data_IF_662135490349
#
_entry.id   IF_662135490349
#
_cell.length_a   1.000
_cell.length_b   1.000
_cell.length_c   1.000
_cell.angle_alpha   90.00
_cell.angle_beta   90.00
_cell.angle_gamma   90.00
#
_symmetry.space_group_name_H-M   'P 1'
#
loop_
_entity.id
_entity.type
_entity.pdbx_description
1 polymer ?
#
# COMPACT_ATOMS: atom_id res chain seq x y z
N UNK A 1 -17.02 -20.72 -25.19
CA UNK A 1 -18.76 -19.70 -24.52
C UNK A 1 -18.58 -20.39 -23.10
N UNK A 2 -17.85 -20.29 -22.02
CA UNK A 2 -18.51 -21.08 -20.95
C UNK A 2 -18.14 -19.84 -19.11
N UNK A 3 -18.10 -18.54 -20.02
CA UNK A 3 -17.81 -17.59 -18.53
C UNK A 3 -18.56 -16.43 -18.19
N UNK A 4 -19.42 -17.15 -17.96
CA UNK A 4 -20.51 -16.27 -17.68
C UNK A 4 -21.29 -17.38 -15.98
N UNK A 5 -21.34 -18.28 -16.08
CA UNK A 5 -22.33 -19.28 -15.41
C UNK A 5 -21.47 -19.14 -13.63
N UNK A 6 -20.00 -18.12 -13.43
CA UNK A 6 -19.77 -18.43 -12.21
C UNK A 6 -19.54 -17.15 -11.44
N UNK A 7 -20.84 -16.07 -12.03
CA UNK A 7 -20.82 -15.22 -10.93
C UNK A 7 -22.52 -15.56 -10.48
N UNK A 8 -22.93 -16.69 -10.65
CA UNK A 8 -24.57 -16.88 -9.46
C UNK A 8 -24.33 -17.42 -8.68
N UNK A 9 -23.35 -18.11 -8.31
CA UNK A 9 -23.17 -19.27 -7.41
C UNK A 9 -23.45 -18.39 -5.99
N UNK A 10 -22.86 -17.30 -5.48
CA UNK A 10 -22.99 -16.38 -4.40
C UNK A 10 -24.39 -15.86 -3.90
N UNK A 11 -25.20 -16.15 -4.99
CA UNK A 11 -26.60 -15.78 -4.55
C UNK A 11 -27.09 -16.88 -3.65
N UNK A 12 -26.63 -17.88 -3.25
CA UNK A 12 -27.34 -19.03 -2.08
C UNK A 12 -27.22 -18.73 -1.20
N UNK A 13 -27.78 -17.70 0.21
CA UNK A 13 -28.03 -17.85 1.15
C UNK A 13 -29.08 -16.22 1.22
N UNK A 14 -29.52 -15.45 0.86
CA UNK A 14 -30.18 -14.19 1.03
C UNK A 14 -31.31 -14.13 2.00
N UNK A 15 -30.76 -14.89 3.24
CA UNK A 15 -32.08 -14.88 4.68
C UNK A 15 -31.42 -13.07 5.09
N UNK A 16 -32.38 -12.45 5.16
CA UNK A 16 -32.06 -10.98 5.49
C UNK A 16 -32.12 -11.29 7.04
N UNK A 17 -30.34 -10.89 7.34
CA UNK A 17 -29.57 -11.80 8.49
C UNK A 17 -29.54 -9.93 9.35
N UNK A 18 -29.83 -9.79 10.51
CA UNK A 18 -29.38 -8.85 11.12
C UNK A 18 -28.29 -8.19 11.16
N UNK A 19 -27.39 -7.35 11.41
CA UNK A 19 -25.79 -7.30 11.75
C UNK A 19 -25.83 -8.25 13.23
N UNK A 20 -24.53 -9.61 12.51
CA UNK A 20 -24.19 -10.48 13.25
C UNK A 20 -23.06 -9.70 14.17
N UNK A 21 -22.54 -9.82 15.36
CA UNK A 21 -21.15 -8.75 15.93
C UNK A 21 -19.96 -9.81 15.63
N UNK A 22 -20.04 -10.99 14.85
CA UNK A 22 -19.00 -11.82 14.55
C UNK A 22 -19.16 -11.67 12.77
N UNK A 23 -19.94 -10.77 12.21
CA UNK A 23 -20.15 -10.54 10.76
C UNK A 23 -18.99 -10.68 10.48
N UNK A 24 -18.42 -11.28 9.25
CA UNK A 24 -16.91 -11.00 8.32
C UNK A 24 -17.51 -10.61 6.91
N UNK A 25 -16.88 -9.92 5.97
CA UNK A 25 -16.87 -9.80 4.67
C UNK A 25 -16.27 -11.19 3.94
N UNK A 26 -17.36 -11.69 3.06
CA UNK A 26 -16.71 -12.70 1.87
C UNK A 26 -15.18 -12.25 1.93
N UNK A 27 -14.31 -13.15 1.44
CA UNK A 27 -13.16 -13.67 0.70
C UNK A 27 -12.84 -13.41 -0.50
N UNK A 28 -13.84 -13.08 -1.17
CA UNK A 28 -14.22 -12.63 -2.45
C UNK A 28 -13.99 -10.61 -2.30
N UNK A 29 -14.99 -10.16 -1.23
CA UNK A 29 -15.09 -8.87 -1.02
C UNK A 29 -13.42 -8.10 -0.46
N UNK A 30 -12.90 -9.28 0.61
CA UNK A 30 -11.48 -8.88 0.75
C UNK A 30 -10.53 -8.65 -0.31
N UNK A 31 -10.77 -9.75 -0.92
CA UNK A 31 -9.52 -10.06 -2.71
C UNK A 31 -9.71 -8.36 -3.20
N UNK A 32 -11.20 -7.71 -3.59
CA UNK A 32 -11.42 -6.64 -4.53
C UNK A 32 -11.06 -5.60 -3.54
N UNK A 33 -11.36 -5.56 -2.25
CA UNK A 33 -10.24 -4.25 -1.53
C UNK A 33 -9.24 -4.54 -1.31
N UNK A 34 -8.47 -5.42 -0.72
CA UNK A 34 -6.66 -5.38 -1.05
C UNK A 34 -6.01 -5.70 -1.77
N UNK A 35 -6.46 -6.28 -3.15
CA UNK A 35 -5.72 -6.89 -4.03
C UNK A 35 -6.31 -6.12 -5.57
N UNK A 36 -7.37 -5.62 -5.69
CA UNK A 36 -8.15 -4.77 -6.64
C UNK A 36 -7.87 -3.64 -6.72
N UNK A 37 -8.36 -2.86 -5.19
CA UNK A 37 -8.24 -1.39 -5.04
C UNK A 37 -6.81 -1.01 -4.06
N UNK A 38 -5.87 -2.01 -3.60
CA UNK A 38 -4.46 -1.30 -3.19
C UNK A 38 -5.06 -1.20 -1.93
N UNK A 39 -6.07 -1.27 -1.04
CA UNK A 39 -6.14 -0.87 0.38
C UNK A 39 -5.46 -2.00 1.02
N UNK A 40 -4.75 -1.05 2.09
CA UNK A 40 -4.48 -2.17 3.41
C UNK A 40 -5.71 -3.08 3.85
N UNK A 41 -4.81 -4.96 4.18
CA UNK A 41 -5.79 -5.16 4.71
C UNK A 41 -6.15 -4.53 6.42
N UNK A 42 -5.38 -4.28 6.67
CA UNK A 42 -5.67 -3.46 8.53
C UNK A 42 -7.13 -2.46 8.20
N UNK A 43 -6.87 -1.78 7.25
CA UNK A 43 -7.75 -0.52 7.00
C UNK A 43 -9.56 -1.34 6.96
N UNK A 44 -9.26 -2.67 5.89
CA UNK A 44 -10.48 -3.22 5.79
C UNK A 44 -11.12 -3.69 7.22
N UNK A 45 -10.04 -4.64 7.74
CA UNK A 45 -10.55 -4.82 8.99
C UNK A 45 -10.77 -4.07 10.06
N UNK A 46 -10.37 -3.02 10.15
CA UNK A 46 -11.05 -1.48 11.27
C UNK A 46 -12.20 -1.37 10.47
N UNK A 47 -12.25 -0.74 9.09
CA UNK A 47 -13.78 -0.73 8.76
C UNK A 47 -14.81 -1.59 8.83
N UNK A 48 -14.45 -3.49 8.85
CA UNK A 48 -15.21 -4.44 9.46
C UNK A 48 -15.96 -3.85 10.98
N UNK A 49 -14.89 -3.75 11.61
CA UNK A 49 -15.57 -3.60 13.42
C UNK A 49 -16.35 -2.10 13.31
N UNK A 50 -16.05 -1.04 12.74
CA UNK A 50 -16.56 -0.30 13.11
C UNK A 50 -17.97 -0.20 12.32
N UNK A 51 -17.98 -1.08 10.88
CA UNK A 51 -19.06 -1.02 10.62
C UNK A 51 -20.43 -2.28 11.04
N UNK A 52 -20.11 -3.20 11.49
CA UNK A 52 -20.62 -4.18 12.68
C UNK A 52 -21.45 -3.41 13.32
N UNK A 53 -20.39 -2.26 14.50
CA UNK A 53 -20.70 -1.29 15.57
C UNK A 53 -22.07 -0.51 14.86
N UNK A 54 -22.01 0.36 13.83
CA UNK A 54 -22.60 1.12 13.09
C UNK A 54 -24.20 0.33 12.78
N UNK A 55 -23.98 -1.10 12.46
CA UNK A 55 -25.47 -1.72 11.54
C UNK A 55 -25.70 -2.51 12.35
N UNK A 56 -25.14 -2.64 13.23
CA UNK A 56 -25.84 -3.40 14.69
C UNK A 56 -26.84 -2.64 15.41
N UNK A 57 -26.56 -1.20 16.10
CA UNK A 57 -26.93 -0.40 16.80
C UNK A 57 -28.21 0.29 15.86
N UNK A 58 -28.28 -0.32 14.66
CA UNK A 58 -29.17 -0.07 13.75
C UNK A 58 -30.16 -0.92 13.84
N UNK A 59 -30.23 -2.16 13.90
CA UNK A 59 -30.83 -3.50 13.76
C UNK A 59 -31.60 -3.62 12.52
N UNK A 60 -30.93 -2.86 11.64
CA UNK A 60 -31.50 -3.02 10.13
C UNK A 60 -31.24 -4.21 9.30
N UNK A 61 -32.48 -5.36 8.86
CA UNK A 61 -31.79 -6.28 8.08
C UNK A 61 -31.32 -6.38 6.87
N UNK A 62 -30.52 -6.92 5.90
CA UNK A 62 -29.73 -7.12 5.16
C UNK A 62 -29.51 -8.46 4.31
N UNK A 63 -29.72 -8.51 2.94
CA UNK A 63 -29.15 -9.53 2.09
C UNK A 63 -27.34 -9.14 1.88
N UNK A 64 -27.34 -7.88 1.05
CA UNK A 64 -26.04 -7.00 0.75
C UNK A 64 -24.97 -6.27 1.08
N UNK A 65 -25.17 -6.94 2.54
CA UNK A 65 -23.58 -6.47 3.75
C UNK A 65 -22.23 -6.09 2.62
N UNK A 66 -21.74 -7.48 2.17
CA UNK A 66 -20.69 -7.70 1.01
C UNK A 66 -20.76 -6.23 0.33
N UNK A 67 -21.42 -5.86 -0.35
CA UNK A 67 -22.05 -4.99 -1.44
C UNK A 67 -21.96 -3.70 -0.22
N UNK A 68 -22.33 -3.31 0.22
CA UNK A 68 -22.44 -2.19 1.12
C UNK A 68 -20.94 -1.77 1.77
N UNK A 69 -20.42 -3.06 2.15
CA UNK A 69 -19.47 -2.95 2.78
C UNK A 69 -18.34 -2.30 1.74
N UNK A 70 -18.16 -2.72 1.01
CA UNK A 70 -17.36 -2.37 -0.47
C UNK A 70 -17.12 -1.20 -0.59
N UNK A 71 -18.65 -0.45 -1.17
CA UNK A 71 -18.97 0.60 -1.04
C UNK A 71 -18.64 1.61 0.06
N UNK A 72 -18.68 1.12 1.04
CA UNK A 72 -18.30 1.92 2.31
C UNK A 72 -16.74 1.92 2.59
N UNK A 73 -16.18 1.09 2.32
CA UNK A 73 -14.36 1.35 2.39
C UNK A 73 -13.98 1.90 1.26
N UNK A 74 -14.38 1.73 0.01
CA UNK A 74 -14.22 2.37 -0.96
C UNK A 74 -14.08 3.99 -1.37
N UNK A 75 -15.48 4.46 -0.55
CA UNK A 75 -15.44 5.67 0.22
C UNK A 75 -14.85 6.21 1.35
N UNK A 76 -14.75 5.70 1.75
CA UNK A 76 -13.53 6.06 3.21
C UNK A 76 -12.56 6.74 2.36
N UNK A 77 -11.85 5.03 2.22
CA UNK A 77 -10.76 5.52 1.19
C UNK A 77 -10.25 6.41 -0.01
N UNK A 78 -11.12 6.78 -0.70
CA UNK A 78 -11.38 7.76 -2.25
C UNK A 78 -11.44 8.80 -0.87
N UNK A 79 -12.16 9.05 0.00
CA UNK A 79 -11.90 10.45 0.59
C UNK A 79 -10.14 10.67 0.97
N UNK A 80 -10.00 9.68 1.69
CA UNK A 80 -8.83 9.97 2.25
C UNK A 80 -7.51 10.08 1.27
N UNK A 81 -7.38 9.31 0.03
CA UNK A 81 -6.92 9.96 -0.70
C UNK A 81 -7.26 10.97 -1.71
N UNK A 82 -8.06 11.45 -1.35
CA UNK A 82 -8.40 12.93 -2.52
C UNK A 82 -7.83 13.86 -1.32
N UNK A 83 -7.89 13.59 -0.10
CA UNK A 83 -7.20 14.39 1.01
C UNK A 83 -5.57 14.77 1.06
N UNK A 84 -4.90 13.97 0.43
CA UNK A 84 -3.50 14.05 -0.19
C UNK A 84 -3.37 14.71 -1.28
N UNK A 85 -4.60 14.67 -2.61
CA UNK A 85 -4.54 15.36 -4.06
C UNK A 85 -5.01 16.77 -3.89
N UNK A 86 -5.15 17.10 -2.66
CA UNK A 86 -5.74 18.18 -3.03
C UNK A 86 -4.88 19.94 -3.73
N UNK A 87 -3.16 19.55 -3.56
CA UNK A 87 -2.94 20.30 -4.48
C UNK A 87 -3.09 20.13 -5.55
N UNK A 88 -3.36 21.31 -6.39
CA UNK A 88 -3.96 21.36 -7.82
C UNK A 88 -2.98 22.10 -8.48
N UNK A 89 -2.07 22.54 -8.02
CA UNK A 89 -0.98 23.76 -8.69
C UNK A 89 0.18 22.74 -8.67
N UNK A 90 0.72 22.81 -9.59
CA UNK A 90 2.62 22.54 -9.76
C UNK A 90 2.87 23.23 -9.51
N UNK A 91 3.91 23.15 -7.74
CA UNK A 91 4.59 23.83 -7.50
C UNK A 91 5.88 22.79 -6.74
N UNK A 92 7.22 23.38 -6.78
CA UNK A 92 8.60 23.15 -6.08
C UNK A 92 8.45 23.05 -4.85
N UNK A 93 8.65 21.81 -4.84
CA UNK A 93 8.98 21.35 -2.94
C UNK A 93 9.13 22.53 -2.27
N UNK A 94 8.75 22.93 -0.71
CA UNK A 94 9.08 24.07 -0.29
C UNK A 94 10.29 23.62 0.74
N UNK A 95 11.18 23.71 1.31
CA UNK A 95 12.25 23.55 2.23
C UNK A 95 11.49 23.75 3.47
N UNK A 96 10.18 24.08 3.89
CA UNK A 96 9.79 24.06 5.05
C UNK A 96 8.94 22.62 5.39
N UNK A 97 8.68 22.18 3.63
CA UNK A 97 7.62 21.41 3.18
C UNK A 97 7.09 20.61 4.36
N UNK A 98 5.61 20.31 4.43
CA UNK A 98 5.88 18.77 5.64
C UNK A 98 4.30 18.19 5.26
N UNK A 99 4.23 16.98 5.06
CA UNK A 99 3.19 16.15 4.34
C UNK A 99 2.00 16.40 5.38
N UNK A 100 1.05 15.92 5.06
CA UNK A 100 0.12 16.19 6.02
C UNK A 100 -0.38 14.75 6.69
N UNK A 101 -1.30 15.31 7.65
CA UNK A 101 -1.38 14.22 8.74
C UNK A 101 -2.18 13.03 8.28
N UNK A 102 -2.81 13.10 7.11
CA UNK A 102 -4.05 11.79 6.45
C UNK A 102 -2.22 11.48 5.58
N UNK A 103 -1.39 11.78 5.32
CA UNK A 103 -0.01 10.98 4.82
C UNK A 103 0.12 9.73 6.17
N UNK A 104 0.22 10.00 7.49
CA UNK A 104 1.02 9.39 8.24
C UNK A 104 0.04 8.56 8.81
N UNK A 105 -1.49 8.43 8.44
CA UNK A 105 -2.84 7.36 8.81
C UNK A 105 -2.60 6.57 7.85
N UNK A 106 -2.52 7.15 7.03
CA UNK A 106 -2.01 5.48 5.74
C UNK A 106 -0.74 4.62 5.45
N UNK A 107 0.10 5.69 6.26
CA UNK A 107 1.12 4.86 6.27
C UNK A 107 0.85 4.02 8.13
N UNK A 108 0.43 4.56 8.64
CA UNK A 108 0.54 3.76 10.03
C UNK A 108 -0.62 2.19 9.77
N UNK A 109 -1.83 2.75 8.79
CA UNK A 109 -2.02 1.61 8.25
C UNK A 109 -1.48 0.46 7.43
N UNK A 110 -0.42 0.90 6.78
CA UNK A 110 0.30 0.25 6.02
C UNK A 110 1.36 -0.55 7.04
N UNK A 111 1.01 -0.57 8.66
CA UNK A 111 2.20 -1.22 9.48
C UNK A 111 3.55 -0.32 9.25
N UNK A 112 3.46 0.62 8.75
CA UNK A 112 4.67 1.59 8.92
C UNK A 112 4.80 2.50 9.57
N UNK A 113 6.26 2.54 10.55
CA UNK A 113 6.22 3.49 11.77
C UNK A 113 6.17 4.81 11.42
N UNK A 114 5.78 5.87 11.84
CA UNK A 114 5.81 7.28 12.26
C UNK A 114 6.91 7.82 12.04
N UNK A 115 7.74 7.15 12.98
CA UNK A 115 9.00 7.50 13.37
C UNK A 115 10.10 7.51 12.28
N UNK A 116 9.67 6.51 11.31
CA UNK A 116 10.73 6.05 10.40
C UNK A 116 9.81 6.79 8.77
N UNK A 117 8.82 7.25 9.00
CA UNK A 117 8.63 7.92 7.90
C UNK A 117 8.93 9.52 7.78
N UNK A 118 9.33 10.23 9.05
CA UNK A 118 9.48 11.23 9.85
C UNK A 118 11.11 11.31 9.62
N UNK A 119 12.03 10.53 9.64
CA UNK A 119 13.03 10.19 9.57
C UNK A 119 13.49 10.75 7.88
N UNK A 120 12.79 9.88 7.32
CA UNK A 120 12.75 10.09 5.22
C UNK A 120 12.48 11.60 4.97
N UNK A 121 11.53 12.18 5.88
CA UNK A 121 11.30 13.22 5.68
C UNK A 121 12.75 14.29 4.90
N UNK A 122 13.52 14.95 5.91
CA UNK A 122 14.48 16.15 5.21
C UNK A 122 15.37 15.31 4.55
N UNK A 123 15.51 14.01 4.15
CA UNK A 123 16.07 13.42 2.55
C UNK A 123 15.26 13.66 1.45
N UNK A 124 14.02 13.34 1.79
CA UNK A 124 12.93 13.38 0.44
C UNK A 124 13.24 15.34 -0.06
N UNK A 125 12.74 16.01 0.90
CA UNK A 125 12.84 17.83 0.62
C UNK A 125 14.37 17.47 0.43
N UNK A 126 15.21 17.37 0.63
CA UNK A 126 16.76 17.88 -0.12
C UNK A 126 16.67 17.22 -1.33
N UNK A 127 15.95 16.12 -1.72
CA UNK A 127 16.48 15.61 -2.94
C UNK A 127 15.66 16.18 -3.98
N UNK A 128 14.19 16.71 -3.81
CA UNK A 128 13.19 17.28 -4.57
C UNK A 128 13.56 18.75 -4.71
N UNK A 129 14.47 19.56 -3.48
CA UNK A 129 14.79 20.71 -3.75
C UNK A 129 15.99 20.75 -4.41
N UNK A 130 16.77 20.09 -4.51
CA UNK A 130 17.67 19.76 -5.68
C UNK A 130 17.28 19.62 -6.95
N UNK A 131 16.30 18.97 -7.16
CA UNK A 131 15.89 18.07 -8.45
C UNK A 131 14.91 19.48 -9.08
N UNK A 132 14.19 20.42 -8.31
CA UNK A 132 13.54 21.73 -8.75
C UNK A 132 11.63 21.77 -9.28
N UNK A 133 11.82 20.10 -9.80
CA UNK A 133 10.15 19.65 -10.73
C UNK A 133 9.26 20.59 -9.63
N UNK A 134 8.03 21.05 -10.41
CA UNK A 134 6.92 21.49 -9.99
C UNK A 134 6.09 19.60 -10.14
N UNK A 135 5.52 19.40 -8.91
CA UNK A 135 4.46 18.61 -8.86
C UNK A 135 2.96 18.95 -8.56
N UNK A 136 2.21 18.39 -8.96
CA UNK A 136 0.68 18.70 -8.12
C UNK A 136 0.38 18.09 -6.61
N UNK A 137 1.38 17.03 -6.61
CA UNK A 137 0.88 16.67 -5.06
C UNK A 137 2.40 16.02 -4.51
N UNK A 138 2.93 16.60 -3.86
CA UNK A 138 4.35 15.85 -2.95
C UNK A 138 3.95 15.09 -2.16
N UNK A 139 2.31 15.19 -1.42
CA UNK A 139 1.72 13.97 -0.44
C UNK A 139 2.03 12.35 -1.00
N UNK A 140 1.25 12.51 -1.86
CA UNK A 140 1.29 11.37 -2.69
C UNK A 140 2.59 10.93 -3.18
N UNK A 141 3.72 11.74 -3.53
CA UNK A 141 5.23 11.19 -3.67
C UNK A 141 5.42 11.01 -2.79
N UNK A 142 5.86 11.56 -1.52
CA UNK A 142 6.36 11.01 -0.48
C UNK A 142 5.59 9.82 0.23
N UNK A 143 4.36 9.47 0.44
CA UNK A 143 3.47 8.18 0.08
C UNK A 143 4.16 7.13 -0.62
N UNK A 144 4.60 7.44 -1.43
CA UNK A 144 5.50 6.43 -2.59
C UNK A 144 6.34 5.95 -1.96
N UNK A 145 7.76 7.32 -2.32
CA UNK A 145 8.65 6.82 -1.25
C UNK A 145 8.88 6.33 -0.23
N UNK A 146 8.33 6.69 0.48
CA UNK A 146 8.29 5.94 2.02
C UNK A 146 8.07 4.67 1.97
N UNK A 147 6.61 4.05 1.17
CA UNK A 147 6.05 2.46 1.06
C UNK A 147 7.34 1.89 0.23
N UNK A 148 8.23 2.44 -0.71
CA UNK A 148 9.66 2.31 -1.36
C UNK A 148 10.71 1.81 -0.34
N UNK A 149 10.89 2.91 0.50
CA UNK A 149 11.71 2.54 1.36
C UNK A 149 11.85 1.10 2.46
N UNK A 150 10.60 1.63 3.11
CA UNK A 150 9.89 0.22 3.83
C UNK A 150 10.14 -1.05 3.32
N UNK A 151 9.68 -1.49 2.28
CA UNK A 151 9.89 -2.46 1.28
C UNK A 151 10.88 -2.96 1.62
N UNK A 152 12.59 -1.93 0.91
CA UNK A 152 13.57 -2.24 1.18
C UNK A 152 14.00 -2.44 2.39
N UNK A 153 13.80 -1.92 3.60
CA UNK A 153 14.18 -1.82 4.76
C UNK A 153 13.79 -3.53 5.06
N UNK A 154 12.61 -3.40 5.31
CA UNK A 154 11.63 -4.80 5.63
C UNK A 154 12.18 -6.32 5.13
N UNK A 155 12.50 -6.25 3.96
CA UNK A 155 13.14 -7.37 3.01
C UNK A 155 14.92 -7.66 3.49
N UNK A 156 15.51 -6.52 3.98
CA UNK A 156 16.68 -6.64 4.40
C UNK A 156 17.11 -7.00 6.42
N UNK A 157 15.95 -6.64 7.24
CA UNK A 157 15.59 -7.38 8.46
C UNK A 157 15.49 -9.10 8.06
N UNK A 158 14.94 -9.78 7.04
CA UNK A 158 14.44 -11.23 6.92
C UNK A 158 15.75 -11.81 6.42
N UNK A 159 16.53 -11.52 5.82
CA UNK A 159 18.11 -11.47 5.46
C UNK A 159 19.32 -11.35 6.63
N UNK A 160 19.18 -10.80 7.21
CA UNK A 160 20.35 -10.28 8.42
C UNK A 160 20.56 -11.84 9.30
N UNK A 161 19.58 -12.53 9.33
CA UNK A 161 19.66 -13.23 10.66
C UNK A 161 20.41 -14.92 9.85
N UNK A 162 21.19 -14.95 8.98
CA UNK A 162 21.71 -15.72 8.58
C UNK A 162 23.42 -15.84 8.27
N UNK A 163 23.77 -14.51 9.56
CA UNK A 163 25.26 -14.36 9.71
C UNK A 163 25.53 -15.05 10.25
N UNK A 164 25.80 -16.65 10.03
CA UNK A 164 26.79 -17.51 11.19
C UNK A 164 28.37 -16.94 10.62
N UNK A 165 29.26 -16.44 11.04
CA UNK A 165 30.83 -16.62 11.00
C UNK A 165 31.67 -17.81 10.84
N UNK A 166 31.69 -18.40 9.99
CA UNK A 166 32.76 -19.64 10.10
C UNK A 166 33.92 -19.30 9.26
N UNK A 167 34.98 -18.77 9.38
CA UNK A 167 36.44 -19.42 9.46
C UNK A 167 36.37 -20.33 8.11
N UNK A 168 38.17 -19.66 7.67
CA UNK A 168 39.32 -19.22 7.16
C UNK A 168 39.41 -21.16 6.06
N UNK A 169 39.06 -21.84 5.40
CA UNK A 169 39.43 -23.05 4.13
C UNK A 169 39.76 -22.91 2.93
N UNK A 170 41.17 -22.85 2.67
CA UNK A 170 41.69 -23.22 1.17
C UNK A 170 41.15 -24.01 0.59
N UNK A 171 41.12 -23.61 -0.79
CA UNK A 171 40.80 -24.28 -2.22
C UNK A 171 40.25 -25.45 -2.42
N UNK A 172 40.23 -25.48 -3.70
CA UNK A 172 40.51 -26.36 -4.97
C UNK A 172 39.35 -26.19 -5.95
N UNK A 173 40.19 -25.82 -7.44
CA UNK A 173 39.79 -25.80 -8.23
C UNK A 173 38.57 -26.50 -8.74
N UNK A 174 37.52 -25.76 -9.53
CA UNK A 174 36.70 -26.01 -11.13
C UNK A 174 36.64 -24.82 -11.74
N UNK A 175 37.22 -25.39 -12.47
CA UNK A 175 36.87 -24.50 -13.85
C UNK A 175 35.29 -24.66 -14.66
N UNK A 176 34.72 -23.56 -15.07
CA UNK A 176 33.39 -23.41 -15.69
C UNK A 176 32.45 -22.78 -15.74
N UNK A 177 32.44 -21.68 -16.91
CA UNK A 177 31.02 -21.25 -17.51
C UNK A 177 29.98 -19.80 -16.73
N UNK A 178 30.51 -18.29 -17.44
CA UNK A 178 29.99 -17.82 -18.12
C UNK A 178 28.35 -17.90 -17.43
N UNK A 179 28.05 -16.14 -17.14
CA UNK A 179 26.62 -15.39 -17.27
C UNK A 179 25.59 -15.40 -15.53
N UNK A 180 25.48 -14.19 -14.72
CA UNK A 180 24.56 -13.49 -15.41
C UNK A 180 24.80 -12.35 -14.32
N UNK A 181 25.38 -11.37 -14.49
CA UNK A 181 24.94 -10.09 -14.77
C UNK A 181 24.18 -9.16 -13.66
N UNK A 182 24.85 -8.60 -13.41
CA UNK A 182 24.86 -7.46 -11.87
C UNK A 182 23.61 -6.63 -12.71
N UNK A 183 22.71 -6.66 -11.47
CA UNK A 183 21.17 -6.04 -11.70
C UNK A 183 20.84 -4.81 -11.23
N UNK A 184 22.36 -4.28 -10.79
CA UNK A 184 22.28 -2.91 -9.80
C UNK A 184 23.32 -1.62 -10.59
N UNK A 185 23.22 -2.33 -11.79
CA UNK A 185 23.17 -1.12 -12.93
C UNK A 185 22.54 -0.33 -13.53
N UNK A 186 21.33 -0.50 -14.06
CA UNK A 186 20.14 -0.64 -14.68
C UNK A 186 19.23 0.70 -13.78
N UNK A 187 20.05 1.81 -12.98
CA UNK A 187 19.29 2.62 -12.52
C UNK A 187 19.44 4.44 -13.28
N UNK A 188 20.16 4.05 -14.51
CA UNK A 188 20.60 5.12 -15.47
C UNK A 188 20.69 5.12 -16.77
N UNK A 189 19.35 5.48 -17.03
CA UNK A 189 18.58 5.08 -18.38
C UNK A 189 17.91 6.51 -18.01
N UNK A 190 18.48 7.94 -18.53
CA UNK A 190 18.32 8.98 -18.50
C UNK A 190 18.69 9.35 -20.34
N UNK A 191 17.79 8.67 -20.93
CA UNK A 191 18.14 9.15 -22.55
C UNK A 191 16.72 9.23 -22.92
N UNK A 192 16.15 10.97 -22.35
CA UNK A 192 14.78 11.18 -23.50
C UNK A 192 14.94 12.59 -23.53
N UNK A 193 16.29 12.67 -24.00
CA UNK A 193 16.74 14.29 -24.95
C UNK A 193 17.46 14.46 -26.45
N UNK A 194 16.62 14.65 -27.70
CA UNK A 194 17.27 15.22 -28.59
C UNK A 194 16.98 14.02 -29.37
N UNK A 195 15.98 15.12 -30.96
CA UNK A 195 15.69 14.69 -31.97
C UNK A 195 14.68 15.73 -32.49
#
# INVERSE_FOLDING_TARGET
RQWRDQQTQQYQRSQKVAMAGNWQPSPDAMEILVERAGISANFVEDCVAEFILYWQDRGTVCSTWNSKFIQHVKRQWARLTHALNNDVDPRPIASDWRPDESVFDILAMANIDRQFAEGLLPEFVLYWLDDGQAMSSWNSKYLQYVKRQWAHHSGRDADSNSAIPHETRQRTARLGSTRNRDIAAELSDRSWAGG
#
